data_IF_824396145750
#
_entry.id   IF_824396145750
#
_cell.length_a   1.000
_cell.length_b   1.000
_cell.length_c   1.000
_cell.angle_alpha   90.00
_cell.angle_beta   90.00
_cell.angle_gamma   90.00
#
_symmetry.space_group_name_H-M   'P 1'
#
loop_
_entity.id
_entity.type
_entity.pdbx_description
1 polymer ?
#
# COMPACT_ATOMS: atom_id res chain seq x y z
N UNK A 1 -8.33 -0.24 -22.00
CA UNK A 1 -7.32 -1.00 -22.00
C UNK A 1 -6.38 -0.17 -20.73
N UNK A 2 -6.49 0.90 -20.08
CA UNK A 2 -6.07 1.73 -19.33
C UNK A 2 -5.96 1.20 -17.75
N UNK A 3 -7.42 0.80 -17.31
CA UNK A 3 -7.61 0.59 -16.15
C UNK A 3 -6.39 -0.34 -15.68
N UNK A 4 -6.67 -1.97 -15.54
CA UNK A 4 -5.70 -2.95 -15.60
C UNK A 4 -4.56 -2.31 -15.38
N UNK A 5 -4.10 -1.65 -16.25
CA UNK A 5 -2.55 -0.90 -16.42
C UNK A 5 -2.18 -0.45 -14.54
N UNK A 6 -3.42 0.44 -14.34
CA UNK A 6 -2.80 1.72 -13.25
C UNK A 6 -3.15 0.56 -12.38
N UNK A 7 -4.25 -0.41 -12.02
CA UNK A 7 -4.24 -1.33 -11.16
C UNK A 7 -3.01 -1.87 -10.71
N UNK A 8 -2.21 -2.84 -11.91
CA UNK A 8 -1.05 -3.38 -11.60
C UNK A 8 0.11 -2.67 -11.13
N UNK A 9 0.13 -1.01 -11.43
CA UNK A 9 1.19 -0.16 -10.66
C UNK A 9 0.78 0.15 -9.86
N UNK A 10 -0.71 0.19 -8.53
CA UNK A 10 -0.90 0.44 -7.63
C UNK A 10 -0.55 -0.66 -6.97
N UNK A 11 -0.94 -2.01 -7.44
CA UNK A 11 -0.58 -3.19 -6.66
C UNK A 11 1.10 -2.75 -6.88
N UNK A 12 2.12 -3.01 -7.28
CA UNK A 12 3.35 -2.95 -7.37
C UNK A 12 3.75 -2.32 -6.30
N UNK A 13 3.00 -1.06 -6.01
CA UNK A 13 3.46 -0.27 -4.38
C UNK A 13 3.53 -0.81 -3.39
N UNK A 14 2.21 -1.70 -3.41
CA UNK A 14 2.06 -2.71 -1.84
C UNK A 14 2.51 -4.31 -1.52
N UNK A 15 3.31 -4.55 -3.38
CA UNK A 15 4.12 -5.41 -3.10
C UNK A 15 5.16 -5.57 -1.99
N UNK A 16 5.97 -4.83 -1.98
CA UNK A 16 6.96 -4.70 -0.88
C UNK A 16 6.78 -4.57 0.68
N UNK A 17 5.76 -4.08 1.57
CA UNK A 17 5.22 -3.80 2.05
C UNK A 17 4.33 -5.23 2.56
N UNK A 18 3.86 -5.50 1.73
CA UNK A 18 3.31 -7.02 1.74
C UNK A 18 4.16 -8.29 1.88
N UNK A 19 5.00 -7.86 1.36
CA UNK A 19 6.44 -9.07 1.87
C UNK A 19 7.16 -9.69 2.96
N UNK A 20 6.49 -8.56 3.56
CA UNK A 20 7.59 -8.19 5.18
C UNK A 20 6.70 -9.07 5.47
N UNK A 21 5.31 -9.33 5.61
CA UNK A 21 4.74 -10.63 6.11
C UNK A 21 5.69 -11.72 6.21
N UNK A 22 6.08 -12.38 5.14
CA UNK A 22 6.83 -13.56 4.77
C UNK A 22 7.98 -13.39 5.37
N UNK A 23 8.93 -12.36 4.71
CA UNK A 23 10.09 -12.02 4.73
C UNK A 23 10.36 -11.27 5.95
N UNK A 24 10.74 -11.33 7.37
CA UNK A 24 10.49 -10.65 8.69
C UNK A 24 12.13 -9.50 8.17
N UNK A 25 12.38 -9.89 7.85
CA UNK A 25 13.94 -9.13 7.95
C UNK A 25 14.44 -7.93 6.84
N UNK A 26 12.87 -7.50 5.88
CA UNK A 26 12.66 -6.53 5.51
C UNK A 26 11.82 -5.16 6.29
N UNK A 27 11.17 -5.63 7.29
CA UNK A 27 11.01 -5.16 8.86
C UNK A 27 12.36 -4.29 9.03
N UNK A 28 13.02 -4.93 9.73
CA UNK A 28 14.70 -4.18 9.91
C UNK A 28 15.31 -3.37 8.60
N UNK A 29 15.17 -3.31 7.44
CA UNK A 29 15.87 -3.09 6.45
C UNK A 29 14.81 -2.05 5.96
N UNK A 30 13.47 -2.39 5.52
CA UNK A 30 12.21 -0.87 5.43
C UNK A 30 11.83 -0.31 6.66
N UNK A 31 12.02 -0.84 7.84
CA UNK A 31 11.41 0.34 8.89
C UNK A 31 12.59 0.77 10.23
N UNK A 32 13.49 -0.20 10.00
CA UNK A 32 14.53 -0.13 10.94
C UNK A 32 14.35 -0.74 12.83
N UNK A 33 13.62 -1.64 12.45
CA UNK A 33 13.06 -2.12 13.88
C UNK A 33 13.64 -3.53 14.13
N UNK A 34 14.28 -3.28 15.54
CA UNK A 34 15.12 -4.83 16.40
C UNK A 34 13.87 -5.82 16.71
N UNK A 35 14.31 -7.12 16.06
CA UNK A 35 13.97 -8.14 16.38
C UNK A 35 13.15 -8.09 17.83
N UNK A 36 13.75 -7.86 18.40
CA UNK A 36 13.27 -7.86 20.08
C UNK A 36 12.40 -6.82 20.78
N UNK A 37 11.96 -6.18 19.54
CA UNK A 37 10.56 -5.11 20.47
C UNK A 37 9.41 -5.67 20.05
N UNK A 38 8.91 -5.70 21.10
CA UNK A 38 7.07 -6.28 20.91
C UNK A 38 6.67 -5.72 19.74
N UNK A 39 6.36 -4.74 19.07
CA UNK A 39 5.99 -3.71 18.07
C UNK A 39 6.38 -4.65 17.21
N UNK A 40 7.41 -5.37 16.79
CA UNK A 40 7.86 -6.07 15.61
C UNK A 40 6.83 -7.07 15.21
N UNK A 41 6.21 -7.46 16.18
CA UNK A 41 4.96 -8.58 15.51
C UNK A 41 3.99 -7.67 14.78
N UNK A 42 4.08 -6.72 15.37
CA UNK A 42 2.21 -6.13 15.16
C UNK A 42 2.81 -5.65 13.53
N UNK A 43 4.07 -5.14 13.78
CA UNK A 43 4.46 -4.38 12.27
C UNK A 43 4.30 -5.68 11.07
N UNK A 44 4.93 -6.63 11.83
CA UNK A 44 4.69 -7.98 10.72
C UNK A 44 3.36 -8.56 10.52
N UNK A 45 2.29 -8.19 11.09
CA UNK A 45 0.93 -8.30 11.47
C UNK A 45 0.19 -7.57 10.11
N UNK A 46 0.53 -6.04 10.76
CA UNK A 46 0.30 -4.81 9.49
C UNK A 46 1.17 -5.76 8.02
N UNK A 47 2.00 -5.91 7.78
CA UNK A 47 2.00 -6.52 6.66
C UNK A 47 1.28 -7.71 5.96
N UNK A 48 0.50 -8.22 6.73
CA UNK A 48 -1.08 -8.91 6.02
C UNK A 48 -1.74 -8.23 5.64
N UNK A 49 -2.18 -6.90 6.15
CA UNK A 49 -3.06 -6.09 5.26
C UNK A 49 -2.95 -5.19 4.29
N UNK A 50 -1.45 -5.41 4.13
CA UNK A 50 -0.86 -4.97 2.87
C UNK A 50 -0.77 -5.79 1.66
N UNK A 51 -0.83 -7.49 2.27
CA UNK A 51 -1.09 -8.33 1.52
C UNK A 51 -2.92 -8.87 0.94
N UNK A 52 -3.53 -8.26 1.87
CA UNK A 52 -4.49 -8.26 1.23
C UNK A 52 -4.89 -6.99 0.29
N UNK A 53 -4.54 -5.78 0.17
CA UNK A 53 -4.42 -4.48 -0.74
C UNK A 53 -4.30 -4.92 -2.02
N UNK A 54 -3.17 -5.74 -2.36
CA UNK A 54 -2.31 -6.49 -3.18
C UNK A 54 -3.68 -7.36 -4.03
N UNK A 55 -3.97 -8.66 -3.30
CA UNK A 55 -5.04 -9.49 -3.72
C UNK A 55 -5.90 -8.93 -4.38
N UNK A 56 -6.79 -7.98 -3.50
CA UNK A 56 -7.63 -6.72 -3.90
C UNK A 56 -7.36 -6.02 -5.32
N UNK A 57 -6.29 -5.33 -5.45
CA UNK A 57 -5.47 -4.97 -6.92
C UNK A 57 -5.93 -5.71 -7.70
N UNK A 58 -5.07 -6.67 -7.50
CA UNK A 58 -5.18 -8.10 -8.43
C UNK A 58 -6.37 -8.20 -9.05
N UNK A 59 -7.21 -9.13 -8.50
CA UNK A 59 -8.72 -8.66 -8.31
C UNK A 59 -9.40 -8.08 -9.33
N UNK A 60 -9.08 -6.63 -9.07
CA UNK A 60 -9.76 -5.67 -9.79
C UNK A 60 -8.93 -5.20 -11.49
N UNK A 61 -7.78 -6.30 -11.84
CA UNK A 61 -7.20 -5.85 -12.68
C UNK A 61 -8.21 -7.20 -14.09
N UNK A 62 -9.12 -8.08 -13.10
CA UNK A 62 -9.98 -9.21 -13.85
C UNK A 62 -10.95 -8.53 -13.89
N UNK A 63 -11.87 -7.85 -12.71
CA UNK A 63 -13.30 -8.11 -12.35
C UNK A 63 -13.50 -6.64 -11.93
N UNK A 64 -14.15 -5.98 -12.81
CA UNK A 64 -15.11 -4.61 -13.15
C UNK A 64 -15.53 -3.87 -11.75
N UNK A 65 -16.18 -5.04 -11.29
CA UNK A 65 -17.09 -4.88 -9.92
C UNK A 65 -16.27 -4.68 -8.66
N UNK A 66 -15.58 -4.69 -8.80
CA UNK A 66 -14.10 -5.13 -7.60
C UNK A 66 -13.21 -3.73 -7.76
N UNK A 67 -13.56 -2.89 -8.65
CA UNK A 67 -12.21 -1.66 -8.44
C UNK A 67 -12.78 -0.70 -7.77
N UNK A 68 -13.99 -0.28 -7.68
CA UNK A 68 -14.67 0.93 -6.53
C UNK A 68 -13.95 0.14 -4.87
N UNK A 69 -14.04 -1.06 -4.65
CA UNK A 69 -13.65 -1.58 -3.48
C UNK A 69 -12.01 -1.39 -3.61
N UNK A 70 -11.32 -1.89 -4.43
CA UNK A 70 -9.57 -1.70 -4.70
C UNK A 70 -9.18 0.17 -4.54
N UNK A 71 -10.72 0.68 -4.80
CA UNK A 71 -9.83 2.30 -4.71
C UNK A 71 -10.17 2.48 -3.69
N UNK A 72 -11.19 2.37 -3.06
CA UNK A 72 -11.37 2.79 -1.03
C UNK A 72 -10.15 2.11 -0.70
N UNK A 73 -9.97 0.74 -0.42
CA UNK A 73 -8.79 0.16 0.10
C UNK A 73 -7.63 0.80 -0.12
N UNK A 74 -7.02 1.24 -1.12
CA UNK A 74 -6.08 1.52 -1.28
C UNK A 74 -5.73 2.81 -1.30
N UNK A 75 -7.41 3.67 -1.04
CA UNK A 75 -6.65 5.03 -0.87
C UNK A 75 -6.87 5.15 0.74
N UNK A 76 -7.24 4.14 1.96
CA UNK A 76 -7.47 4.15 3.18
C UNK A 76 -5.59 3.84 3.33
N UNK A 77 -4.90 3.09 2.84
CA UNK A 77 -3.79 2.48 2.62
C UNK A 77 -2.95 3.80 3.11
N UNK A 78 -2.88 4.02 1.31
CA UNK A 78 -1.83 5.25 1.33
C UNK A 78 -2.32 6.31 1.91
N UNK A 79 -3.74 7.30 2.15
CA UNK A 79 -3.65 8.49 2.79
C UNK A 79 -3.65 8.39 4.12
N UNK A 80 -4.33 7.22 4.95
CA UNK A 80 -4.02 7.39 6.22
C UNK A 80 -2.63 6.79 6.65
N UNK A 81 -1.53 6.25 6.00
CA UNK A 81 0.08 6.33 6.07
C UNK A 81 0.49 7.28 5.92
N UNK A 82 0.56 8.27 4.87
CA UNK A 82 0.86 9.45 4.54
C UNK A 82 0.39 10.90 5.69
N UNK A 83 -1.00 10.69 5.87
CA UNK A 83 -1.61 11.57 7.45
C UNK A 83 -0.92 11.29 8.38
N UNK A 84 -0.41 10.45 8.55
CA UNK A 84 -0.03 9.46 10.45
C UNK A 84 1.40 10.29 9.62
N UNK A 85 2.08 9.86 8.97
CA UNK A 85 3.73 10.49 8.52
C UNK A 85 3.66 11.78 9.13
N UNK A 86 3.48 12.55 7.89
CA UNK A 86 3.34 14.02 8.32
C UNK A 86 2.93 14.39 9.77
N UNK A 87 1.85 13.75 10.47
CA UNK A 87 1.32 14.19 11.77
C UNK A 87 2.30 13.34 12.74
N UNK A 88 3.25 12.70 12.96
CA UNK A 88 4.28 11.92 13.57
C UNK A 88 6.11 12.75 12.96
N UNK A 89 5.94 13.86 12.49
CA UNK A 89 7.20 14.88 12.51
C UNK A 89 8.35 14.24 10.98
N UNK A 90 7.97 13.22 10.02
CA UNK A 90 7.72 12.84 8.90
C UNK A 90 9.42 11.88 8.80
N UNK A 91 9.31 11.03 10.24
CA UNK A 91 11.04 10.31 10.24
C UNK A 91 11.41 9.74 8.81
N UNK A 92 12.74 10.15 8.84
CA UNK A 92 13.62 9.83 8.03
C UNK A 92 13.06 8.68 7.50
N UNK A 93 13.63 7.35 8.28
CA UNK A 93 13.38 5.99 8.45
C UNK A 93 12.33 5.66 6.91
N UNK A 94 11.26 6.58 7.45
CA UNK A 94 9.72 6.28 6.59
C UNK A 94 9.61 6.88 5.83
N UNK A 95 11.17 7.94 5.11
CA UNK A 95 10.53 8.66 3.92
C UNK A 95 10.44 8.33 2.60
N UNK A 96 11.26 7.11 2.49
CA UNK A 96 11.31 6.74 0.85
C UNK A 96 9.66 6.20 0.72
N UNK A 97 9.22 4.88 1.66
CA UNK A 97 7.72 4.83 1.59
C UNK A 97 6.81 6.06 1.74
N UNK A 98 7.09 7.02 2.28
CA UNK A 98 6.42 8.18 1.96
C UNK A 98 5.93 8.93 0.25
N UNK A 99 7.40 9.07 -0.29
CA UNK A 99 7.59 8.94 -1.62
C UNK A 99 7.05 8.01 -2.56
N UNK A 100 7.11 7.05 -2.41
CA UNK A 100 6.43 5.98 -3.31
C UNK A 100 4.83 6.12 -3.29
N UNK A 101 4.48 6.35 -2.14
CA UNK A 101 2.93 6.32 -1.71
C UNK A 101 2.12 7.58 -2.41
N UNK A 102 3.00 9.26 -2.26
CA UNK A 102 2.75 10.08 -2.25
C UNK A 102 2.67 10.51 -4.56
N UNK A 103 3.78 9.47 -4.91
CA UNK A 103 3.78 9.59 -6.44
C UNK A 103 2.64 8.64 -7.05
N UNK A 104 2.47 7.52 -6.15
CA UNK A 104 1.45 6.63 -6.76
C UNK A 104 0.30 7.45 -6.32
N UNK A 105 -0.18 8.11 -5.79
CA UNK A 105 -1.69 8.88 -5.36
C UNK A 105 -2.49 9.28 -6.87
N UNK A 106 -1.42 9.89 -7.60
CA UNK A 106 -2.42 10.53 -9.03
C UNK A 106 -2.20 9.20 -9.66
N UNK A 107 -2.26 7.91 -9.86
CA UNK A 107 -2.39 6.79 -10.92
C UNK A 107 -3.67 6.13 -9.93
N UNK A 108 -3.65 6.30 -8.11
CA UNK A 108 -4.50 5.97 -7.69
C UNK A 108 -6.15 6.93 -7.90
N UNK A 109 -5.93 7.96 -7.75
CA UNK A 109 -7.19 9.34 -8.19
C UNK A 109 -7.37 8.70 -9.93
N UNK A 110 -6.61 8.54 -10.79
CA UNK A 110 -7.04 8.25 -12.35
C UNK A 110 -7.84 6.70 -12.08
N UNK A 111 -7.21 5.67 -11.32
CA UNK A 111 -7.94 4.31 -11.76
C UNK A 111 -8.93 4.69 -10.47
N UNK A 112 -9.58 5.44 -9.53
CA UNK A 112 -10.75 5.98 -8.40
C UNK A 112 -11.67 6.44 -9.32
N UNK A 113 -11.46 7.48 -10.45
CA UNK A 113 -12.02 8.29 -11.11
C UNK A 113 -12.78 7.20 -12.66
N UNK A 114 -11.97 6.18 -12.72
CA UNK A 114 -12.31 5.95 -13.79
C UNK A 114 -13.12 4.54 -13.28
N UNK A 115 -13.06 4.00 -12.09
CA UNK A 115 -13.51 2.87 -11.39
C UNK A 115 -15.10 3.68 -11.03
N UNK A 116 -15.21 5.09 -10.54
CA UNK A 116 -16.99 5.19 -10.76
C UNK A 116 -17.43 5.82 -11.92
N UNK A 117 -16.68 5.69 -12.86
CA UNK A 117 -17.77 6.03 -13.65
C UNK A 117 -17.81 4.83 -15.27
N UNK A 118 -18.00 3.46 -14.95
CA UNK A 118 -17.70 2.37 -15.69
C UNK A 118 -19.06 1.59 -14.51
#
# INVERSE_FOLDING_TARGET
MLQPILWLLICAVHVLPAAALFQPGLLAALYGMEPADPAFLLVQHRAALFACVVVVCIWAIFDPGVRRLAAVVAAVSMVSFLVLFWSSGAPASLRSIALVDLAALPLLIAAGCLAYRA
#
